data_IF_947002305356
#
_entry.id   IF_947002305356
#
_cell.length_a   1.000
_cell.length_b   1.000
_cell.length_c   1.000
_cell.angle_alpha   90.00
_cell.angle_beta   90.00
_cell.angle_gamma   90.00
#
_symmetry.space_group_name_H-M   'P 1'
#
loop_
_entity.id
_entity.type
_entity.pdbx_description
1 polymer ?
2 non-polymer ?
3 non-polymer ?
4 non-polymer ?
5 water ?
#
# COMPACT_ATOMS: atom_id res chain seq x y z
N UNK A 23 20.47 16.68 -13.29
CA UNK A 23 19.15 16.67 -12.67
C UNK A 23 18.09 17.26 -13.60
N UNK A 24 16.87 16.79 -13.45
CA UNK A 24 15.75 17.29 -14.24
C UNK A 24 15.05 18.43 -13.51
N UNK A 25 14.09 19.06 -14.19
CA UNK A 25 13.32 20.14 -13.58
C UNK A 25 12.46 19.61 -12.44
N UNK A 26 11.98 18.37 -12.54
CA UNK A 26 11.13 17.82 -11.49
C UNK A 26 11.92 17.59 -10.20
N UNK A 27 13.16 17.12 -10.31
CA UNK A 27 13.95 16.82 -9.13
C UNK A 27 14.30 18.09 -8.36
N UNK A 28 14.80 19.11 -9.06
CA UNK A 28 15.20 20.34 -8.39
C UNK A 28 14.00 21.07 -7.79
N UNK A 29 12.83 20.97 -8.43
CA UNK A 29 11.64 21.61 -7.89
C UNK A 29 11.13 20.88 -6.65
N UNK A 30 11.28 19.55 -6.61
CA UNK A 30 10.82 18.78 -5.46
C UNK A 30 11.82 18.87 -4.31
N UNK A 31 13.11 18.87 -4.62
CA UNK A 31 14.11 18.92 -3.56
C UNK A 31 14.15 20.28 -2.87
N UNK A 32 13.75 21.34 -3.58
CA UNK A 32 13.79 22.69 -3.03
C UNK A 32 12.48 23.10 -2.37
N UNK A 33 11.44 22.26 -2.44
CA UNK A 33 10.14 22.61 -1.88
C UNK A 33 10.12 22.37 -0.38
N UNK A 34 9.27 23.12 0.31
CA UNK A 34 9.02 22.91 1.74
C UNK A 34 7.94 21.86 1.87
N UNK A 35 8.13 20.92 2.81
CA UNK A 35 7.22 19.80 2.99
C UNK A 35 6.23 20.17 4.10
N UNK A 36 4.95 20.33 3.78
CA UNK A 36 3.97 20.64 4.83
C UNK A 36 3.83 19.50 5.84
N UNK A 37 3.25 19.84 6.98
CA UNK A 37 3.08 18.86 8.05
C UNK A 37 2.08 17.78 7.64
N UNK A 38 2.07 16.69 8.41
CA UNK A 38 1.16 15.59 8.12
C UNK A 38 -0.29 15.99 8.37
N UNK A 39 -0.53 16.89 9.33
CA UNK A 39 -1.90 17.32 9.59
C UNK A 39 -2.44 18.18 8.45
N UNK A 40 -1.59 19.07 7.91
CA UNK A 40 -2.02 19.89 6.77
C UNK A 40 -2.29 19.03 5.55
N UNK A 41 -1.48 18.00 5.33
CA UNK A 41 -1.64 17.14 4.16
C UNK A 41 -2.76 16.11 4.32
N UNK A 42 -3.30 15.95 5.52
CA UNK A 42 -4.40 15.04 5.81
C UNK A 42 -4.03 13.57 5.60
N UNK A 43 -2.73 13.25 5.55
CA UNK A 43 -2.34 11.86 5.32
C UNK A 43 -2.53 10.97 6.54
N UNK A 44 -2.89 11.54 7.68
CA UNK A 44 -3.18 10.75 8.87
C UNK A 44 -4.61 10.23 8.92
N UNK A 45 -5.47 10.63 7.99
CA UNK A 45 -6.87 10.26 8.01
C UNK A 45 -7.12 9.06 7.11
N UNK A 46 -7.96 8.14 7.57
CA UNK A 46 -8.30 6.96 6.78
C UNK A 46 -9.14 7.31 5.57
N UNK A 47 -9.81 8.45 5.58
CA UNK A 47 -10.66 8.89 4.47
C UNK A 47 -9.91 9.72 3.44
N UNK A 48 -8.59 9.77 3.54
CA UNK A 48 -7.77 10.60 2.65
C UNK A 48 -8.07 10.26 1.18
N UNK A 49 -8.00 11.29 0.34
CA UNK A 49 -8.17 11.13 -1.09
C UNK A 49 -7.14 11.97 -1.80
N UNK A 50 -6.78 11.54 -3.02
CA UNK A 50 -5.72 12.18 -3.79
C UNK A 50 -6.25 12.85 -5.06
N UNK A 51 -7.56 12.87 -5.28
CA UNK A 51 -8.10 13.37 -6.55
C UNK A 51 -7.72 14.81 -6.80
N UNK A 52 -7.58 15.62 -5.76
CA UNK A 52 -7.29 17.04 -5.92
C UNK A 52 -5.80 17.37 -5.95
N UNK A 53 -4.93 16.37 -5.73
CA UNK A 53 -3.50 16.61 -5.65
C UNK A 53 -2.84 16.44 -7.01
N UNK A 54 -1.79 17.23 -7.23
CA UNK A 54 -0.95 17.09 -8.40
C UNK A 54 0.15 16.06 -8.12
N UNK A 55 0.90 15.72 -9.17
CA UNK A 55 1.96 14.73 -9.03
C UNK A 55 3.01 15.19 -8.01
N UNK A 56 3.42 16.46 -8.09
CA UNK A 56 4.37 17.00 -7.12
C UNK A 56 3.82 16.91 -5.71
N UNK A 57 2.51 17.12 -5.55
CA UNK A 57 1.91 17.11 -4.21
C UNK A 57 1.96 15.72 -3.59
N UNK A 58 1.77 14.68 -4.40
CA UNK A 58 1.88 13.32 -3.86
C UNK A 58 3.32 13.00 -3.48
N UNK A 59 4.29 13.53 -4.23
CA UNK A 59 5.69 13.34 -3.88
C UNK A 59 6.01 13.97 -2.53
N UNK A 60 5.42 15.13 -2.24
CA UNK A 60 5.68 15.79 -0.97
C UNK A 60 4.99 15.05 0.18
N UNK A 61 3.79 14.51 -0.07
CA UNK A 61 3.15 13.66 0.92
C UNK A 61 4.00 12.44 1.24
N UNK A 62 4.67 11.90 0.23
CA UNK A 62 5.50 10.72 0.44
C UNK A 62 6.73 11.04 1.29
N UNK A 63 7.34 12.21 1.06
CA UNK A 63 8.46 12.64 1.89
C UNK A 63 8.01 12.77 3.35
N UNK A 64 6.83 13.35 3.57
CA UNK A 64 6.33 13.53 4.93
C UNK A 64 6.05 12.19 5.61
N UNK A 65 5.63 11.19 4.83
CA UNK A 65 5.43 9.85 5.41
C UNK A 65 6.74 9.28 5.94
N UNK A 66 7.79 9.34 5.14
CA UNK A 66 9.11 8.90 5.61
C UNK A 66 9.57 9.71 6.81
N UNK A 67 9.35 11.03 6.77
CA UNK A 67 9.83 11.90 7.83
C UNK A 67 9.09 11.62 9.15
N UNK A 68 7.77 11.58 9.11
CA UNK A 68 7.00 11.44 10.35
C UNK A 68 7.05 10.03 10.91
N UNK A 69 7.47 9.04 10.12
CA UNK A 69 7.77 7.72 10.63
C UNK A 69 9.20 7.62 11.13
N UNK A 70 9.92 8.73 11.18
CA UNK A 70 11.30 8.82 11.68
C UNK A 70 12.26 7.98 10.85
N UNK A 71 11.93 7.72 9.59
CA UNK A 71 12.79 6.89 8.74
C UNK A 71 13.95 7.69 8.18
N UNK A 72 13.76 8.98 7.91
CA UNK A 72 14.86 9.81 7.43
C UNK A 72 15.93 9.96 8.51
N UNK A 73 15.50 10.06 9.76
CA UNK A 73 16.42 10.23 10.87
C UNK A 73 17.14 8.92 11.21
N UNK A 74 16.39 7.84 11.40
CA UNK A 74 16.97 6.60 11.92
C UNK A 74 17.85 5.90 10.90
N UNK A 75 17.83 6.29 9.63
CA UNK A 75 18.61 5.62 8.60
C UNK A 75 19.39 6.59 7.72
N UNK A 76 19.52 7.85 8.14
CA UNK A 76 20.44 8.80 7.54
C UNK A 76 20.22 8.93 6.03
N UNK A 77 18.97 9.15 5.64
CA UNK A 77 18.66 9.37 4.24
C UNK A 77 18.96 10.82 3.87
N UNK A 78 19.67 11.00 2.76
CA UNK A 78 19.88 12.33 2.22
C UNK A 78 18.64 12.79 1.46
N UNK A 79 18.31 14.07 1.62
CA UNK A 79 17.06 14.59 1.04
C UNK A 79 17.03 14.39 -0.47
N UNK A 80 18.13 14.65 -1.16
CA UNK A 80 18.15 14.52 -2.60
C UNK A 80 18.05 13.06 -3.04
N UNK A 81 18.50 12.12 -2.20
CA UNK A 81 18.41 10.71 -2.55
C UNK A 81 16.97 10.23 -2.42
N UNK A 82 16.32 10.55 -1.30
CA UNK A 82 14.91 10.20 -1.12
C UNK A 82 14.04 10.81 -2.20
N UNK A 83 14.30 12.08 -2.55
CA UNK A 83 13.51 12.74 -3.58
C UNK A 83 13.69 12.07 -4.93
N UNK A 84 14.93 11.70 -5.27
CA UNK A 84 15.16 11.00 -6.53
C UNK A 84 14.55 9.61 -6.50
N UNK A 85 14.56 8.94 -5.35
CA UNK A 85 13.96 7.62 -5.25
C UNK A 85 12.46 7.68 -5.45
N UNK A 86 11.80 8.67 -4.85
CA UNK A 86 10.35 8.82 -5.02
C UNK A 86 10.01 9.10 -6.48
N UNK A 87 10.81 9.95 -7.13
CA UNK A 87 10.55 10.24 -8.53
C UNK A 87 10.86 9.05 -9.43
N UNK A 88 11.80 8.20 -9.03
CA UNK A 88 12.06 6.98 -9.79
C UNK A 88 10.90 6.01 -9.65
N UNK A 89 10.40 5.82 -8.43
CA UNK A 89 9.26 4.93 -8.21
C UNK A 89 8.05 5.41 -9.01
N UNK A 90 7.74 6.71 -8.89
CA UNK A 90 6.59 7.26 -9.61
C UNK A 90 6.74 7.12 -11.11
N UNK A 91 7.95 7.34 -11.63
CA UNK A 91 8.18 7.27 -13.06
C UNK A 91 8.00 5.85 -13.60
N UNK A 92 8.24 4.84 -12.77
CA UNK A 92 8.16 3.46 -13.21
C UNK A 92 6.77 2.86 -13.02
N UNK A 93 5.77 3.68 -12.72
CA UNK A 93 4.38 3.31 -12.87
C UNK A 93 3.87 3.86 -14.19
N UNK A 94 2.93 3.15 -14.81
CA UNK A 94 2.43 3.53 -16.12
C UNK A 94 1.16 4.37 -15.96
N UNK A 95 1.17 5.55 -16.57
CA UNK A 95 0.02 6.45 -16.46
C UNK A 95 -1.16 5.96 -17.29
N UNK A 96 -0.91 5.24 -18.38
CA UNK A 96 -1.98 4.77 -19.24
C UNK A 96 -2.83 3.69 -18.57
N UNK A 97 -2.34 3.08 -17.49
CA UNK A 97 -3.11 2.07 -16.77
C UNK A 97 -4.11 2.78 -15.86
N UNK A 98 -5.39 2.40 -15.97
CA UNK A 98 -6.45 3.18 -15.36
C UNK A 98 -6.39 3.14 -13.84
N UNK A 99 -6.11 1.98 -13.26
CA UNK A 99 -6.10 1.84 -11.80
C UNK A 99 -4.74 1.49 -11.24
N UNK A 100 -4.04 0.50 -11.80
CA UNK A 100 -2.76 0.07 -11.26
C UNK A 100 -1.65 1.03 -11.71
N UNK A 101 -1.67 2.21 -11.12
CA UNK A 101 -0.70 3.26 -11.44
C UNK A 101 -0.12 3.86 -10.17
N UNK A 102 0.59 4.98 -10.30
CA UNK A 102 1.26 5.58 -9.16
C UNK A 102 0.25 6.00 -8.08
N UNK A 103 -0.91 6.52 -8.49
CA UNK A 103 -1.90 6.97 -7.51
C UNK A 103 -2.36 5.82 -6.63
N UNK A 104 -2.56 4.63 -7.21
CA UNK A 104 -2.92 3.47 -6.39
C UNK A 104 -1.80 3.13 -5.42
N UNK A 105 -0.55 3.16 -5.89
CA UNK A 105 0.58 2.91 -5.00
C UNK A 105 0.69 3.97 -3.92
N UNK A 106 0.53 5.24 -4.30
CA UNK A 106 0.54 6.33 -3.33
C UNK A 106 -0.56 6.15 -2.28
N UNK A 107 -1.75 5.72 -2.71
CA UNK A 107 -2.85 5.52 -1.77
C UNK A 107 -2.60 4.33 -0.85
N UNK A 108 -1.98 3.27 -1.38
CA UNK A 108 -1.63 2.13 -0.53
C UNK A 108 -0.66 2.54 0.56
N UNK A 109 0.34 3.36 0.21
CA UNK A 109 1.30 3.84 1.21
C UNK A 109 0.62 4.76 2.22
N UNK A 110 -0.28 5.62 1.76
CA UNK A 110 -0.98 6.51 2.68
C UNK A 110 -1.79 5.73 3.70
N UNK A 111 -2.49 4.70 3.25
CA UNK A 111 -3.23 3.84 4.19
C UNK A 111 -2.28 3.14 5.15
N UNK A 112 -1.10 2.75 4.67
CA UNK A 112 -0.11 2.16 5.56
C UNK A 112 0.35 3.16 6.61
N UNK A 113 0.62 4.40 6.19
CA UNK A 113 0.98 5.45 7.12
C UNK A 113 -0.13 5.67 8.14
N UNK A 114 -1.39 5.75 7.66
CA UNK A 114 -2.51 6.00 8.57
C UNK A 114 -2.70 4.85 9.55
N UNK A 115 -2.57 3.61 9.07
CA UNK A 115 -2.69 2.46 9.96
C UNK A 115 -1.56 2.42 10.97
N UNK A 116 -0.38 2.91 10.62
CA UNK A 116 0.72 2.97 11.57
C UNK A 116 0.51 4.08 12.59
N UNK A 117 0.11 5.26 12.13
CA UNK A 117 -0.09 6.41 13.01
C UNK A 117 -1.45 6.36 13.70
N UNK A 118 -2.51 6.67 12.94
CA UNK A 118 -3.85 6.71 13.53
C UNK A 118 -4.30 5.34 14.03
N UNK A 119 -3.87 4.26 13.35
CA UNK A 119 -4.21 2.93 13.79
C UNK A 119 -3.33 2.38 14.90
N UNK A 120 -2.27 3.11 15.28
CA UNK A 120 -1.40 2.76 16.39
C UNK A 120 -0.70 1.41 16.19
N UNK A 121 -0.54 1.00 14.92
CA UNK A 121 0.22 -0.21 14.63
C UNK A 121 1.72 0.04 14.72
N UNK A 122 2.14 1.29 14.63
CA UNK A 122 3.57 1.62 14.63
C UNK A 122 4.27 1.08 15.87
N UNK A 123 3.58 1.09 17.02
CA UNK A 123 4.20 0.66 18.26
C UNK A 123 4.45 -0.85 18.30
N UNK A 124 3.73 -1.62 17.49
CA UNK A 124 3.85 -3.07 17.48
C UNK A 124 4.96 -3.59 16.56
N UNK A 125 5.62 -2.71 15.82
CA UNK A 125 6.62 -3.13 14.84
C UNK A 125 7.95 -2.44 15.12
N UNK A 126 9.02 -3.01 14.57
CA UNK A 126 10.32 -2.40 14.64
C UNK A 126 10.50 -1.36 13.53
N UNK A 127 11.55 -0.54 13.66
CA UNK A 127 11.81 0.48 12.65
C UNK A 127 12.11 -0.14 11.30
N UNK A 128 12.87 -1.24 11.27
CA UNK A 128 13.18 -1.88 10.01
C UNK A 128 11.92 -2.45 9.34
N UNK A 129 11.00 -2.98 10.14
CA UNK A 129 9.73 -3.47 9.58
C UNK A 129 8.93 -2.31 8.99
N UNK A 130 8.88 -1.18 9.70
CA UNK A 130 8.13 -0.02 9.22
C UNK A 130 8.75 0.50 7.93
N UNK A 131 10.08 0.61 7.90
CA UNK A 131 10.76 1.08 6.69
C UNK A 131 10.46 0.16 5.51
N UNK A 132 10.45 -1.15 5.73
CA UNK A 132 10.18 -2.09 4.65
C UNK A 132 8.73 -2.00 4.17
N UNK A 133 7.79 -1.89 5.11
CA UNK A 133 6.37 -1.81 4.74
C UNK A 133 6.10 -0.57 3.89
N UNK A 134 6.67 0.57 4.26
CA UNK A 134 6.46 1.79 3.50
C UNK A 134 7.05 1.67 2.10
N UNK A 135 8.26 1.12 2.00
CA UNK A 135 8.88 0.93 0.69
C UNK A 135 8.07 -0.05 -0.14
N UNK A 136 7.64 -1.16 0.47
CA UNK A 136 6.88 -2.17 -0.25
C UNK A 136 5.53 -1.61 -0.73
N UNK A 137 4.85 -0.86 0.14
CA UNK A 137 3.55 -0.29 -0.24
C UNK A 137 3.68 0.59 -1.46
N UNK A 138 4.76 1.38 -1.54
CA UNK A 138 4.96 2.27 -2.68
C UNK A 138 5.40 1.50 -3.93
N UNK A 139 6.06 0.37 -3.76
CA UNK A 139 6.66 -0.36 -4.87
C UNK A 139 5.86 -1.59 -5.29
N UNK A 140 4.83 -1.98 -4.52
CA UNK A 140 4.25 -3.31 -4.65
C UNK A 140 3.63 -3.59 -6.02
N UNK A 141 3.40 -2.56 -6.84
CA UNK A 141 2.76 -2.75 -8.14
C UNK A 141 3.57 -2.13 -9.28
N UNK A 142 4.88 -1.97 -9.09
CA UNK A 142 5.70 -1.26 -10.07
C UNK A 142 5.61 -1.93 -11.44
N UNK A 143 5.53 -1.09 -12.48
CA UNK A 143 5.52 -1.52 -13.88
C UNK A 143 4.31 -2.39 -14.21
N UNK A 144 3.22 -2.21 -13.48
CA UNK A 144 1.98 -2.90 -13.80
C UNK A 144 1.47 -2.43 -15.16
N UNK A 145 0.95 -3.38 -15.95
CA UNK A 145 0.45 -3.08 -17.29
C UNK A 145 -1.06 -3.18 -17.40
N UNK A 146 -1.76 -3.48 -16.32
CA UNK A 146 -3.19 -3.71 -16.39
C UNK A 146 -3.50 -5.18 -16.23
N UNK A 147 -4.66 -5.46 -15.64
CA UNK A 147 -5.05 -6.83 -15.36
C UNK A 147 -5.26 -7.65 -16.62
N UNK A 148 -5.41 -7.01 -17.78
CA UNK A 148 -5.72 -7.70 -19.03
C UNK A 148 -4.55 -7.72 -20.01
N UNK A 149 -3.37 -7.25 -19.62
CA UNK A 149 -2.18 -7.34 -20.47
C UNK A 149 -1.31 -8.49 -20.01
N UNK A 150 -0.87 -9.33 -20.96
CA UNK A 150 -0.11 -10.53 -20.67
C UNK A 150 1.33 -10.46 -21.15
N UNK A 151 1.86 -9.27 -21.37
CA UNK A 151 3.23 -9.15 -21.86
C UNK A 151 4.24 -9.59 -20.82
N UNK A 152 3.99 -9.28 -19.54
CA UNK A 152 4.91 -9.68 -18.48
C UNK A 152 4.91 -11.19 -18.31
N UNK A 153 3.72 -11.81 -18.31
CA UNK A 153 3.64 -13.24 -18.09
C UNK A 153 4.14 -14.04 -19.29
N UNK A 154 4.05 -13.47 -20.49
CA UNK A 154 4.48 -14.21 -21.68
C UNK A 154 6.00 -14.17 -21.85
N UNK A 155 6.63 -13.06 -21.51
CA UNK A 155 8.07 -12.88 -21.68
C UNK A 155 8.89 -13.94 -20.95
N UNK A 164 2.63 -20.83 -6.53
CA UNK A 164 3.62 -20.86 -7.59
C UNK A 164 3.39 -19.74 -8.59
N UNK A 165 2.14 -19.31 -8.72
CA UNK A 165 1.74 -18.32 -9.72
C UNK A 165 1.72 -16.91 -9.11
N UNK A 166 2.90 -16.46 -8.68
CA UNK A 166 3.12 -15.08 -8.25
C UNK A 166 4.07 -14.37 -9.20
N UNK A 167 3.87 -14.56 -10.50
CA UNK A 167 4.79 -14.03 -11.50
C UNK A 167 4.79 -12.51 -11.48
N UNK A 168 3.62 -11.89 -11.37
CA UNK A 168 3.54 -10.43 -11.38
C UNK A 168 4.26 -9.84 -10.18
N UNK A 169 4.04 -10.40 -8.99
CA UNK A 169 4.62 -9.84 -7.78
C UNK A 169 6.14 -10.01 -7.74
N UNK A 170 6.67 -11.05 -8.38
CA UNK A 170 8.12 -11.19 -8.49
C UNK A 170 8.69 -10.11 -9.41
N UNK A 171 7.96 -9.78 -10.47
CA UNK A 171 8.37 -8.68 -11.34
C UNK A 171 8.33 -7.35 -10.61
N UNK A 172 7.31 -7.13 -9.77
CA UNK A 172 7.22 -5.88 -9.02
C UNK A 172 8.39 -5.72 -8.06
N UNK A 173 8.75 -6.78 -7.33
CA UNK A 173 9.89 -6.70 -6.44
C UNK A 173 11.19 -6.51 -7.21
N UNK A 174 11.29 -7.10 -8.40
CA UNK A 174 12.49 -6.91 -9.22
C UNK A 174 12.66 -5.45 -9.61
N UNK A 175 11.56 -4.78 -9.97
CA UNK A 175 11.63 -3.35 -10.25
C UNK A 175 11.98 -2.55 -9.01
N UNK A 176 11.41 -2.94 -7.86
CA UNK A 176 11.70 -2.24 -6.61
C UNK A 176 13.18 -2.34 -6.26
N UNK A 177 13.74 -3.55 -6.37
CA UNK A 177 15.17 -3.74 -6.07
C UNK A 177 16.05 -2.99 -7.06
N UNK A 178 15.66 -2.97 -8.32
CA UNK A 178 16.41 -2.23 -9.34
C UNK A 178 16.52 -0.75 -8.98
N UNK A 179 15.42 -0.15 -8.53
CA UNK A 179 15.43 1.27 -8.20
C UNK A 179 16.24 1.52 -6.93
N UNK A 180 16.09 0.65 -5.92
CA UNK A 180 16.83 0.81 -4.69
C UNK A 180 18.34 0.71 -4.88
N UNK A 181 18.80 0.08 -5.96
CA UNK A 181 20.21 -0.08 -6.23
C UNK A 181 20.72 0.90 -7.29
N UNK A 182 19.85 1.73 -7.84
CA UNK A 182 20.26 2.68 -8.86
C UNK A 182 21.07 3.81 -8.23
N UNK A 183 22.03 4.38 -8.96
CA UNK A 183 22.85 5.46 -8.40
C UNK A 183 22.02 6.69 -8.08
N UNK A 184 22.20 7.22 -6.88
CA UNK A 184 21.45 8.36 -6.41
C UNK A 184 20.12 8.03 -5.76
N UNK A 185 19.68 6.78 -5.80
CA UNK A 185 18.39 6.37 -5.26
C UNK A 185 18.52 5.45 -4.06
N UNK A 186 19.74 5.22 -3.56
CA UNK A 186 19.99 4.17 -2.57
C UNK A 186 19.62 4.67 -1.18
N UNK A 187 18.31 4.69 -0.90
CA UNK A 187 17.82 5.17 0.39
C UNK A 187 18.12 4.22 1.53
N UNK A 188 18.62 3.02 1.25
CA UNK A 188 19.02 2.08 2.28
C UNK A 188 20.52 2.05 2.50
N UNK A 189 21.27 2.97 1.87
CA UNK A 189 22.72 2.97 1.99
C UNK A 189 23.18 3.13 3.43
N UNK A 190 22.38 3.81 4.27
CA UNK A 190 22.73 3.98 5.66
C UNK A 190 22.59 2.75 6.52
N UNK A 191 22.08 1.64 5.97
CA UNK A 191 21.91 0.41 6.71
C UNK A 191 23.14 -0.48 6.57
N UNK A 192 23.41 -1.25 7.62
CA UNK A 192 24.43 -2.28 7.55
C UNK A 192 23.93 -3.47 6.75
N UNK A 193 24.85 -4.41 6.44
CA UNK A 193 24.46 -5.57 5.65
C UNK A 193 23.40 -6.39 6.36
N UNK A 194 23.55 -6.57 7.68
CA UNK A 194 22.55 -7.29 8.46
C UNK A 194 21.20 -6.60 8.37
N UNK A 195 21.17 -5.28 8.59
CA UNK A 195 19.93 -4.53 8.42
C UNK A 195 19.46 -4.57 6.97
N UNK A 196 20.38 -4.38 6.03
CA UNK A 196 20.01 -4.33 4.62
C UNK A 196 19.39 -5.64 4.15
N UNK A 197 19.97 -6.77 4.56
CA UNK A 197 19.45 -8.06 4.13
C UNK A 197 18.14 -8.39 4.82
N UNK A 198 18.01 -8.02 6.10
CA UNK A 198 16.74 -8.21 6.80
C UNK A 198 15.64 -7.37 6.17
N UNK A 199 15.92 -6.10 5.87
CA UNK A 199 14.93 -5.22 5.26
C UNK A 199 14.54 -5.71 3.88
N UNK A 200 15.53 -6.09 3.06
CA UNK A 200 15.22 -6.62 1.73
C UNK A 200 14.32 -7.84 1.80
N UNK A 201 14.53 -8.71 2.79
CA UNK A 201 13.70 -9.90 2.93
C UNK A 201 12.27 -9.54 3.27
N UNK A 202 12.08 -8.57 4.17
CA UNK A 202 10.72 -8.14 4.52
C UNK A 202 10.05 -7.49 3.33
N UNK A 203 10.77 -6.64 2.59
CA UNK A 203 10.21 -6.00 1.41
C UNK A 203 9.72 -7.05 0.42
N UNK A 204 10.53 -8.09 0.18
CA UNK A 204 10.15 -9.12 -0.78
C UNK A 204 8.88 -9.85 -0.34
N UNK A 205 8.83 -10.25 0.94
CA UNK A 205 7.66 -10.94 1.45
C UNK A 205 6.43 -10.03 1.40
N UNK A 206 6.60 -8.75 1.71
CA UNK A 206 5.47 -7.83 1.70
C UNK A 206 4.91 -7.65 0.29
N UNK A 207 5.79 -7.53 -0.71
CA UNK A 207 5.31 -7.38 -2.08
C UNK A 207 4.66 -8.67 -2.56
N UNK A 208 5.29 -9.82 -2.28
CA UNK A 208 4.70 -11.09 -2.67
C UNK A 208 3.36 -11.31 -1.98
N UNK A 209 3.18 -10.77 -0.78
CA UNK A 209 1.92 -10.92 -0.05
C UNK A 209 0.76 -10.21 -0.74
N UNK A 210 1.03 -9.25 -1.63
CA UNK A 210 -0.04 -8.55 -2.33
C UNK A 210 -0.63 -9.38 -3.47
N UNK A 211 -0.23 -10.64 -3.61
CA UNK A 211 -0.88 -11.57 -4.51
C UNK A 211 -2.10 -12.15 -3.82
N UNK A 212 -3.29 -11.87 -4.36
CA UNK A 212 -4.51 -12.27 -3.69
C UNK A 212 -4.59 -13.77 -3.47
N UNK A 213 -3.98 -14.56 -4.36
CA UNK A 213 -3.95 -16.00 -4.16
C UNK A 213 -3.19 -16.36 -2.89
N UNK A 214 -2.10 -15.66 -2.59
CA UNK A 214 -1.36 -15.91 -1.35
C UNK A 214 -2.18 -15.49 -0.14
N UNK A 215 -2.91 -14.38 -0.24
CA UNK A 215 -3.74 -13.94 0.88
C UNK A 215 -4.85 -14.93 1.18
N UNK A 216 -5.50 -15.46 0.13
CA UNK A 216 -6.57 -16.43 0.33
C UNK A 216 -6.01 -17.72 0.92
N UNK A 217 -4.83 -18.14 0.48
CA UNK A 217 -4.24 -19.38 0.98
C UNK A 217 -3.82 -19.26 2.43
N UNK A 218 -3.53 -18.04 2.91
CA UNK A 218 -2.95 -17.86 4.24
C UNK A 218 -3.87 -17.21 5.25
N UNK A 219 -4.97 -16.58 4.81
CA UNK A 219 -5.84 -15.88 5.75
C UNK A 219 -6.57 -16.83 6.69
N UNK A 220 -6.74 -18.10 6.30
CA UNK A 220 -7.42 -19.04 7.18
C UNK A 220 -6.69 -19.23 8.50
N UNK A 221 -5.37 -19.39 8.43
CA UNK A 221 -4.57 -19.51 9.66
C UNK A 221 -4.66 -18.22 10.48
N UNK A 222 -4.63 -17.07 9.82
CA UNK A 222 -4.71 -15.79 10.52
C UNK A 222 -6.05 -15.64 11.23
N UNK A 223 -7.15 -16.00 10.56
CA UNK A 223 -8.46 -15.88 11.17
C UNK A 223 -8.64 -16.91 12.28
N UNK A 224 -8.11 -18.12 12.10
CA UNK A 224 -8.23 -19.15 13.14
C UNK A 224 -7.49 -18.73 14.40
N UNK A 225 -6.33 -18.09 14.26
CA UNK A 225 -5.59 -17.63 15.42
C UNK A 225 -6.33 -16.52 16.15
N UNK A 226 -7.00 -15.63 15.40
CA UNK A 226 -7.63 -14.47 16.02
C UNK A 226 -8.88 -14.90 16.79
N UNK A 227 -9.68 -15.80 16.23
CA UNK A 227 -10.92 -16.22 16.86
C UNK A 227 -10.70 -17.07 18.11
N UNK A 228 -9.46 -17.34 18.50
CA UNK A 228 -9.16 -18.11 19.70
C UNK A 228 -8.32 -17.32 20.70
N UNK A 229 -8.16 -16.01 20.50
CA UNK A 229 -7.35 -15.15 21.38
C UNK A 229 -5.92 -15.69 21.49
N UNK A 230 -5.49 -16.43 20.47
CA UNK A 230 -4.16 -17.00 20.43
C UNK A 230 -3.18 -16.17 19.61
N UNK A 231 -3.65 -15.11 18.96
CA UNK A 231 -2.74 -14.29 18.17
C UNK A 231 -1.73 -13.59 19.06
N UNK A 232 -0.44 -13.86 18.82
CA UNK A 232 0.64 -13.21 19.56
C UNK A 232 1.68 -12.71 18.56
N UNK A 233 2.00 -11.41 18.64
CA UNK A 233 2.91 -10.81 17.67
C UNK A 233 4.37 -11.15 17.96
N UNK A 234 4.69 -11.63 19.16
CA UNK A 234 6.07 -11.94 19.50
C UNK A 234 6.60 -13.13 18.70
N UNK A 235 5.74 -14.09 18.34
CA UNK A 235 6.18 -15.22 17.51
C UNK A 235 6.59 -14.72 16.13
N UNK A 236 7.80 -15.01 15.65
CA UNK A 236 8.20 -14.53 14.33
C UNK A 236 7.31 -14.99 13.19
N UNK A 237 6.70 -16.18 13.29
CA UNK A 237 5.85 -16.67 12.22
C UNK A 237 4.54 -15.90 12.15
N UNK A 238 3.95 -15.58 13.31
CA UNK A 238 2.71 -14.81 13.31
C UNK A 238 2.95 -13.36 12.92
N UNK A 239 4.13 -12.82 13.24
CA UNK A 239 4.44 -11.44 12.86
C UNK A 239 4.52 -11.31 11.34
N UNK A 240 5.23 -12.23 10.68
CA UNK A 240 5.32 -12.20 9.22
C UNK A 240 3.95 -12.40 8.59
N UNK A 241 3.08 -13.17 9.23
CA UNK A 241 1.71 -13.32 8.73
C UNK A 241 0.93 -12.03 8.89
N UNK A 242 1.13 -11.33 10.01
CA UNK A 242 0.46 -10.05 10.22
C UNK A 242 0.91 -9.01 9.19
N UNK A 243 2.21 -8.98 8.88
CA UNK A 243 2.71 -8.06 7.86
C UNK A 243 2.08 -8.36 6.50
N UNK A 244 1.87 -9.64 6.19
CA UNK A 244 1.25 -10.01 4.93
C UNK A 244 -0.21 -9.55 4.88
N UNK A 245 -0.95 -9.72 5.98
CA UNK A 245 -2.33 -9.28 6.01
C UNK A 245 -2.42 -7.75 5.98
N UNK A 246 -1.52 -7.08 6.69
CA UNK A 246 -1.49 -5.62 6.69
C UNK A 246 -1.27 -5.08 5.28
N UNK A 247 -0.42 -5.74 4.50
CA UNK A 247 -0.19 -5.29 3.13
C UNK A 247 -1.44 -5.42 2.28
N UNK A 248 -2.16 -6.54 2.44
CA UNK A 248 -3.39 -6.72 1.69
C UNK A 248 -4.45 -5.70 2.08
N UNK A 249 -4.56 -5.41 3.39
CA UNK A 249 -5.53 -4.42 3.85
C UNK A 249 -5.27 -3.06 3.23
N UNK A 250 -4.00 -2.67 3.12
CA UNK A 250 -3.68 -1.39 2.49
C UNK A 250 -3.89 -1.45 0.97
N UNK A 251 -3.52 -2.59 0.37
CA UNK A 251 -3.69 -2.76 -1.08
C UNK A 251 -5.14 -2.59 -1.51
N UNK A 252 -6.08 -3.00 -0.66
CA UNK A 252 -7.50 -2.98 -0.98
C UNK A 252 -8.23 -1.78 -0.38
N UNK A 253 -7.51 -0.86 0.28
CA UNK A 253 -8.11 0.15 1.14
C UNK A 253 -9.08 1.07 0.42
N UNK A 254 -9.08 1.09 -0.92
CA UNK A 254 -10.06 1.89 -1.64
C UNK A 254 -11.49 1.50 -1.28
N UNK A 255 -11.70 0.23 -0.91
CA UNK A 255 -13.03 -0.25 -0.56
C UNK A 255 -13.53 0.32 0.76
N UNK A 256 -12.67 1.03 1.49
CA UNK A 256 -13.04 1.63 2.77
C UNK A 256 -13.31 3.12 2.69
N UNK A 257 -13.10 3.74 1.53
CA UNK A 257 -13.15 5.18 1.39
C UNK A 257 -14.59 5.69 1.41
N UNK A 258 -14.79 6.98 1.71
CA UNK A 258 -16.14 7.55 1.65
C UNK A 258 -16.80 7.30 0.29
N UNK A 259 -18.11 7.10 0.34
CA UNK A 259 -18.88 6.67 -0.83
C UNK A 259 -18.59 7.45 -2.11
N UNK A 260 -18.53 8.79 -2.11
CA UNK A 260 -18.16 9.48 -3.35
C UNK A 260 -16.80 9.07 -3.88
N UNK A 261 -15.83 8.86 -2.99
CA UNK A 261 -14.49 8.46 -3.43
C UNK A 261 -14.50 7.00 -3.91
N UNK A 262 -15.12 6.11 -3.14
CA UNK A 262 -15.16 4.70 -3.52
C UNK A 262 -15.86 4.51 -4.86
N UNK A 263 -16.93 5.27 -5.11
CA UNK A 263 -17.60 5.21 -6.41
C UNK A 263 -16.64 5.57 -7.54
N UNK A 264 -15.79 6.59 -7.31
CA UNK A 264 -14.88 7.03 -8.36
C UNK A 264 -13.79 5.98 -8.63
N UNK A 265 -13.25 5.37 -7.57
CA UNK A 265 -12.20 4.38 -7.75
C UNK A 265 -12.76 3.13 -8.39
N UNK A 266 -13.96 2.70 -7.99
CA UNK A 266 -14.61 1.57 -8.63
C UNK A 266 -14.78 1.79 -10.12
N UNK A 267 -14.99 3.05 -10.53
CA UNK A 267 -15.07 3.36 -11.96
C UNK A 267 -13.71 3.16 -12.63
N UNK A 268 -12.62 3.54 -11.95
CA UNK A 268 -11.29 3.29 -12.49
C UNK A 268 -11.03 1.80 -12.66
N UNK A 269 -11.38 1.00 -11.65
CA UNK A 269 -11.19 -0.44 -11.71
C UNK A 269 -11.98 -1.03 -12.86
N UNK A 270 -13.25 -0.62 -13.00
CA UNK A 270 -14.07 -1.12 -14.09
C UNK A 270 -13.50 -0.75 -15.45
N UNK A 271 -12.84 0.41 -15.55
CA UNK A 271 -12.19 0.79 -16.80
C UNK A 271 -11.02 -0.13 -17.11
N UNK A 272 -10.21 -0.47 -16.09
CA UNK A 272 -9.09 -1.37 -16.31
C UNK A 272 -9.57 -2.78 -16.63
N UNK A 273 -10.57 -3.27 -15.91
CA UNK A 273 -11.08 -4.62 -16.13
C UNK A 273 -11.67 -4.76 -17.53
N UNK A 274 -12.37 -3.73 -18.01
CA UNK A 274 -13.10 -3.81 -19.26
C UNK A 274 -12.32 -3.20 -20.42
N UNK A 275 -12.35 -1.87 -20.52
CA UNK A 275 -11.87 -1.19 -21.73
C UNK A 275 -10.43 -1.54 -22.06
N UNK A 276 -9.57 -1.58 -21.04
CA UNK A 276 -8.15 -1.86 -21.28
C UNK A 276 -7.90 -3.37 -21.32
N UNK A 298 -23.87 -3.76 -15.76
CA UNK A 298 -25.07 -3.59 -14.96
C UNK A 298 -25.00 -4.43 -13.69
N UNK A 299 -24.11 -5.43 -13.69
CA UNK A 299 -23.91 -6.31 -12.54
C UNK A 299 -22.78 -5.84 -11.64
N UNK A 300 -22.28 -4.62 -11.83
CA UNK A 300 -21.19 -4.11 -11.00
C UNK A 300 -21.56 -4.02 -9.53
N UNK A 301 -22.72 -3.48 -9.13
CA UNK A 301 -23.04 -3.42 -7.70
C UNK A 301 -23.04 -4.77 -7.02
N UNK A 302 -23.60 -5.80 -7.65
CA UNK A 302 -23.59 -7.13 -7.03
C UNK A 302 -22.18 -7.70 -6.95
N UNK A 303 -21.37 -7.45 -7.98
CA UNK A 303 -19.97 -7.87 -7.94
C UNK A 303 -19.19 -7.16 -6.84
N UNK A 304 -19.51 -5.89 -6.58
CA UNK A 304 -18.85 -5.17 -5.49
C UNK A 304 -19.20 -5.78 -4.15
N UNK A 305 -20.47 -6.14 -3.94
CA UNK A 305 -20.88 -6.75 -2.67
C UNK A 305 -20.20 -8.10 -2.50
N UNK A 306 -20.12 -8.89 -3.57
CA UNK A 306 -19.43 -10.17 -3.49
C UNK A 306 -17.96 -10.01 -3.17
N UNK A 307 -17.31 -9.01 -3.77
CA UNK A 307 -15.91 -8.74 -3.44
C UNK A 307 -15.75 -8.36 -1.98
N UNK A 308 -16.65 -7.52 -1.46
CA UNK A 308 -16.57 -7.10 -0.07
C UNK A 308 -16.80 -8.29 0.86
N UNK A 309 -17.75 -9.16 0.53
CA UNK A 309 -18.07 -10.27 1.40
C UNK A 309 -16.97 -11.32 1.40
N UNK A 310 -16.47 -11.67 0.21
CA UNK A 310 -15.51 -12.77 0.11
C UNK A 310 -14.11 -12.38 0.55
N UNK A 311 -13.74 -11.10 0.46
CA UNK A 311 -12.35 -10.70 0.63
C UNK A 311 -12.19 -9.71 1.77
N UNK A 312 -12.85 -8.56 1.66
CA UNK A 312 -12.48 -7.39 2.45
C UNK A 312 -13.03 -7.44 3.87
N UNK A 313 -14.28 -7.85 4.05
CA UNK A 313 -14.97 -7.68 5.33
C UNK A 313 -14.23 -8.40 6.46
N UNK A 314 -13.90 -9.68 6.24
CA UNK A 314 -13.23 -10.44 7.29
C UNK A 314 -11.83 -9.89 7.59
N UNK A 315 -11.14 -9.41 6.56
CA UNK A 315 -9.79 -8.87 6.75
C UNK A 315 -9.82 -7.67 7.69
N UNK A 316 -10.67 -6.68 7.38
CA UNK A 316 -10.71 -5.48 8.21
C UNK A 316 -11.30 -5.76 9.59
N UNK A 317 -12.14 -6.78 9.70
CA UNK A 317 -12.59 -7.22 11.02
C UNK A 317 -11.43 -7.75 11.83
N UNK A 318 -10.60 -8.60 11.22
CA UNK A 318 -9.44 -9.15 11.93
C UNK A 318 -8.45 -8.06 12.28
N UNK A 319 -8.25 -7.10 11.37
CA UNK A 319 -7.34 -5.98 11.65
C UNK A 319 -7.85 -5.13 12.82
N UNK A 320 -9.18 -4.99 12.93
CA UNK A 320 -9.74 -4.26 14.06
C UNK A 320 -9.48 -4.98 15.38
N UNK A 321 -9.47 -6.32 15.37
CA UNK A 321 -9.16 -7.07 16.57
C UNK A 321 -7.72 -6.87 17.01
N UNK A 322 -6.80 -6.71 16.06
CA UNK A 322 -5.40 -6.48 16.42
C UNK A 322 -5.20 -5.06 16.94
N UNK A 323 -5.85 -4.09 16.30
CA UNK A 323 -5.77 -2.69 16.72
C UNK A 323 -7.16 -2.08 16.61
N UNK A 324 -7.72 -1.68 17.75
CA UNK A 324 -9.08 -1.14 17.77
C UNK A 324 -9.17 0.17 16.99
N UNK A 325 -8.07 0.91 16.87
CA UNK A 325 -8.08 2.19 16.19
C UNK A 325 -8.11 2.07 14.67
N UNK A 326 -8.03 0.86 14.13
CA UNK A 326 -8.23 0.62 12.70
C UNK A 326 -9.70 0.43 12.35
N UNK A 327 -10.60 0.66 13.31
CA UNK A 327 -12.03 0.53 13.04
C UNK A 327 -12.54 1.42 11.91
N UNK A 328 -12.04 2.66 11.71
CA UNK A 328 -12.51 3.44 10.55
C UNK A 328 -12.41 2.70 9.22
N UNK A 329 -11.47 1.77 9.08
CA UNK A 329 -11.38 1.00 7.84
C UNK A 329 -12.53 0.00 7.75
N UNK A 330 -12.79 -0.73 8.83
CA UNK A 330 -13.90 -1.67 8.84
C UNK A 330 -15.24 -0.96 8.71
N UNK A 331 -15.39 0.17 9.41
CA UNK A 331 -16.62 0.95 9.31
C UNK A 331 -16.85 1.45 7.90
N UNK A 332 -15.82 2.02 7.27
CA UNK A 332 -15.95 2.48 5.90
C UNK A 332 -16.25 1.37 4.92
N UNK A 333 -15.76 0.17 5.21
CA UNK A 333 -16.05 -0.98 4.34
C UNK A 333 -17.51 -1.41 4.49
N UNK A 334 -18.04 -1.35 5.71
CA UNK A 334 -19.44 -1.69 5.91
C UNK A 334 -20.36 -0.68 5.24
N UNK A 335 -20.06 0.61 5.38
CA UNK A 335 -20.90 1.65 4.76
C UNK A 335 -20.94 1.49 3.25
N UNK A 336 -19.82 1.12 2.64
CA UNK A 336 -19.79 0.94 1.20
C UNK A 336 -20.57 -0.31 0.79
N UNK A 337 -20.58 -1.34 1.64
CA UNK A 337 -21.42 -2.50 1.35
C UNK A 337 -22.89 -2.14 1.35
N UNK A 338 -23.29 -1.21 2.24
CA UNK A 338 -24.66 -0.71 2.24
C UNK A 338 -25.01 -0.06 0.91
N UNK A 339 -24.18 0.88 0.45
CA UNK A 339 -24.49 1.63 -0.76
C UNK A 339 -24.43 0.74 -2.00
N UNK A 340 -23.54 -0.25 -2.03
CA UNK A 340 -23.49 -1.15 -3.17
C UNK A 340 -24.65 -2.12 -3.17
N UNK A 341 -25.07 -2.57 -1.99
CA UNK A 341 -26.21 -3.49 -1.90
C UNK A 341 -27.50 -2.80 -2.31
N UNK A 342 -27.68 -1.53 -1.91
CA UNK A 342 -28.88 -0.80 -2.31
C UNK A 342 -28.94 -0.61 -3.82
N UNK A 343 -27.79 -0.35 -4.45
CA UNK A 343 -27.76 -0.26 -5.91
C UNK A 343 -28.00 -1.62 -6.56
N UNK A 344 -27.58 -2.70 -5.89
CA UNK A 344 -27.78 -4.03 -6.45
C UNK A 344 -29.25 -4.44 -6.43
N UNK A 345 -29.96 -4.07 -5.36
CA UNK A 345 -31.39 -4.40 -5.27
C UNK A 345 -32.19 -3.66 -6.32
N UNK A 346 -31.71 -2.52 -6.80
CA UNK A 346 -32.38 -1.77 -7.83
C UNK A 346 -32.30 -2.49 -9.18
#
# INVERSE_FOLDING_TARGET
>A
MGSSHHHHHHSSGLVPRGSHMEETRELQSLAAAVVPSAQTLKITDFSFSDFELSDLETALCTIRMFTDLNLVQNFQMKHEVLCRWILSVKKNYRKNVAYHNWRHAFNTAQCMFAALKAGKIQNKLTDLEILALLIAALSHDLDHRGVNNSYIQRSEHPLAQLYCHSIMEHHHFDQCLMILNSPGNQILSGLSIEEYKTTLKIIKQAILATDLALYIKRRGEFFELIRKNQFNLEDPHQKELFLAMLMTACDLSAITKPWPIQQRIAELVATEFFDQGDRERKELNIEPTDLMNREKKNKIPSMQVGFIDAICLQLYEALTHVSEDCFPLLDGCRKNRQKWQALAEQQ
#
